data_IF_329079790812
#
_entry.id   IF_329079790812
#
_cell.length_a   1.000
_cell.length_b   1.000
_cell.length_c   1.000
_cell.angle_alpha   90.00
_cell.angle_beta   90.00
_cell.angle_gamma   90.00
#
_symmetry.space_group_name_H-M   'P 1'
#
loop_
_entity.id
_entity.type
_entity.pdbx_description
1 polymer ?
#
# COMPACT_ATOMS: atom_id res chain seq x y z
N UNK A 1 -12.79 8.94 -9.04
CA UNK A 1 -11.59 8.01 -9.33
C UNK A 1 -9.90 8.82 -9.08
N UNK A 2 -10.27 8.72 -7.97
CA UNK A 2 -8.36 9.40 -6.89
C UNK A 2 -7.52 7.79 -7.59
N UNK A 3 -6.07 8.45 -6.89
CA UNK A 3 -5.05 7.74 -6.60
C UNK A 3 -4.47 8.16 -5.23
N UNK A 4 -3.81 7.69 -4.76
CA UNK A 4 -3.23 7.29 -3.43
C UNK A 4 -1.83 8.36 -3.67
N UNK A 5 -1.52 9.75 -3.21
CA UNK A 5 -0.58 10.03 -3.11
C UNK A 5 -0.32 11.00 -2.28
N UNK A 6 0.49 10.65 -1.34
CA UNK A 6 0.18 10.91 0.59
C UNK A 6 -1.00 11.07 0.32
N UNK A 7 -1.74 11.85 -0.59
CA UNK A 7 -3.09 12.46 0.20
C UNK A 7 -3.40 12.03 -1.76
N UNK A 8 -5.08 12.30 -1.15
CA UNK A 8 -5.91 11.42 -3.13
C UNK A 8 -5.98 12.63 -3.86
N UNK A 9 -5.28 12.00 -4.95
CA UNK A 9 -5.01 13.23 -5.77
C UNK A 9 -6.22 12.60 -7.10
N UNK A 10 -7.41 13.39 -7.71
CA UNK A 10 -8.21 13.35 -8.75
C UNK A 10 -7.25 13.17 -10.19
N UNK A 11 -7.25 12.14 -10.96
CA UNK A 11 -6.72 11.76 -12.24
C UNK A 11 -7.75 12.34 -13.14
N UNK A 12 -6.95 13.55 -14.17
CA UNK A 12 -7.67 13.73 -15.14
C UNK A 12 -7.97 12.70 -16.01
N UNK A 13 -9.25 12.80 -16.71
CA UNK A 13 -9.45 10.96 -17.91
C UNK A 13 -9.03 11.09 -19.25
N UNK A 14 -8.23 12.14 -19.45
CA UNK A 14 -7.90 12.32 -20.94
C UNK A 14 -6.57 13.44 -20.83
N UNK A 15 -5.20 13.84 -21.62
CA UNK A 15 -4.62 14.53 -22.26
C UNK A 15 -3.93 13.88 -23.23
N UNK A 16 -4.42 14.79 -24.03
CA UNK A 16 -4.31 14.56 -26.06
C UNK A 16 -4.46 13.38 -26.32
N UNK A 17 -5.59 12.93 -26.05
CA UNK A 17 -6.06 11.24 -26.70
C UNK A 17 -5.35 10.30 -25.59
N UNK A 18 -4.90 10.52 -24.54
CA UNK A 18 -4.59 9.16 -24.01
C UNK A 18 -4.94 9.23 -22.52
N UNK A 19 -5.55 8.15 -21.80
CA UNK A 19 -6.46 7.97 -21.12
C UNK A 19 -5.27 7.82 -19.79
N UNK A 20 -5.42 8.83 -18.99
CA UNK A 20 -4.99 9.37 -17.80
C UNK A 20 -5.51 8.88 -16.59
N UNK A 21 -6.16 7.54 -16.65
CA UNK A 21 -6.88 7.22 -15.76
C UNK A 21 -6.28 6.20 -14.90
N UNK A 22 -4.51 5.65 -15.37
CA UNK A 22 -4.48 4.62 -14.69
C UNK A 22 -3.76 5.30 -13.11
N UNK A 23 -4.05 4.69 -12.05
CA UNK A 23 -2.98 4.73 -11.00
C UNK A 23 -2.11 4.21 -11.33
N UNK A 24 -0.48 4.52 -10.69
CA UNK A 24 0.64 4.01 -10.88
C UNK A 24 1.26 3.94 -9.30
N UNK A 25 1.78 3.16 -8.99
CA UNK A 25 2.86 3.29 -7.99
C UNK A 25 4.01 2.34 -8.23
N UNK A 26 4.83 2.76 -7.62
CA UNK A 26 6.61 2.03 -7.72
C UNK A 26 7.17 2.05 -6.71
N UNK A 27 7.73 0.56 -6.81
CA UNK A 27 8.36 0.37 -5.78
C UNK A 27 10.19 0.01 -6.00
N UNK A 28 10.89 0.05 -4.92
CA UNK A 28 12.30 -0.32 -5.50
C UNK A 28 12.30 -1.49 -5.20
N UNK A 29 12.87 -2.52 -5.79
CA UNK A 29 13.35 -4.29 -5.48
C UNK A 29 13.82 -4.56 -4.66
N UNK A 30 14.96 -3.21 -4.61
CA UNK A 30 15.64 -3.63 -3.52
C UNK A 30 15.49 -3.28 -2.47
N UNK A 31 14.62 -2.24 -2.12
CA UNK A 31 14.88 -1.26 -0.57
C UNK A 31 13.26 -1.82 -0.59
N UNK A 32 12.22 -2.17 -1.21
CA UNK A 32 11.24 -2.43 -0.98
C UNK A 32 10.40 -0.93 -0.17
N UNK A 33 10.76 0.01 -0.69
CA UNK A 33 9.91 0.97 -0.56
C UNK A 33 9.24 2.12 -1.58
N UNK A 34 8.46 2.84 -1.10
CA UNK A 34 7.53 3.39 -2.16
C UNK A 34 8.77 4.54 -2.71
N UNK A 35 8.70 4.34 -3.87
CA UNK A 35 9.00 5.84 -4.70
C UNK A 35 8.78 6.68 -5.22
N UNK A 36 7.57 6.21 -5.76
CA UNK A 36 6.94 6.96 -6.41
C UNK A 36 5.13 6.41 -6.54
N UNK A 37 4.28 7.14 -6.82
CA UNK A 37 3.11 7.17 -6.81
C UNK A 37 1.81 8.16 -7.39
N UNK A 38 1.07 7.35 -7.96
CA UNK A 38 0.31 9.15 -8.56
C UNK A 38 -1.07 8.47 -9.91
N UNK A 39 -0.84 9.26 -10.64
CA UNK A 39 -1.68 8.99 -12.20
C UNK A 39 -0.35 8.69 -13.11
N UNK A 40 -0.93 7.92 -14.18
CA UNK A 40 -0.16 7.54 -15.45
C UNK A 40 -0.91 7.46 -16.48
N UNK A 41 -0.30 7.39 -17.64
CA UNK A 41 -1.16 7.30 -18.96
C UNK A 41 -1.19 5.49 -18.93
N UNK A 42 -1.81 4.89 -20.05
CA UNK A 42 -1.37 3.18 -19.92
C UNK A 42 -0.30 3.32 -20.86
N UNK A 43 0.27 4.00 -21.53
CA UNK A 43 1.62 3.97 -22.04
C UNK A 43 2.70 3.71 -21.00
N UNK A 44 2.28 4.33 -20.37
CA UNK A 44 3.52 4.74 -18.67
C UNK A 44 3.56 3.25 -18.19
N UNK A 45 2.34 2.41 -18.42
CA UNK A 45 2.01 1.18 -17.46
C UNK A 45 2.04 -0.22 -18.61
N UNK A 46 2.66 0.11 -19.73
CA UNK A 46 2.07 -1.10 -20.97
C UNK A 46 4.39 -0.98 -21.04
N UNK A 47 5.15 0.27 -20.74
CA UNK A 47 6.12 0.50 -21.25
C UNK A 47 7.31 -0.67 -19.84
N UNK A 48 8.29 -1.57 -20.67
CA UNK A 48 9.02 -2.26 -20.02
C UNK A 48 9.83 -1.35 -18.89
N UNK A 49 9.51 -2.01 -17.49
CA UNK A 49 9.98 -2.04 -16.21
C UNK A 49 11.75 -1.13 -16.00
N UNK A 50 11.83 -0.36 -15.60
CA UNK A 50 13.19 -0.19 -15.35
C UNK A 50 14.12 -1.09 -14.59
N UNK A 51 15.19 -1.31 -14.92
CA UNK A 51 16.40 -2.77 -13.74
C UNK A 51 16.05 -2.02 -12.19
N UNK A 52 15.52 -2.69 -11.42
CA UNK A 52 15.98 -2.24 -9.85
C UNK A 52 14.00 -1.69 -9.56
N UNK A 53 13.36 -1.20 -10.52
CA UNK A 53 11.65 -1.10 -9.71
C UNK A 53 10.77 -1.92 -9.96
N UNK A 54 9.95 -2.27 -9.40
CA UNK A 54 8.96 -2.45 -9.84
C UNK A 54 7.10 -1.85 -9.91
N UNK A 55 7.00 -1.96 -10.86
CA UNK A 55 5.71 -0.78 -11.16
C UNK A 55 4.67 -1.52 -11.46
N UNK A 56 3.66 -0.65 -10.55
CA UNK A 56 1.78 -1.59 -10.42
C UNK A 56 1.17 -0.73 -11.37
N UNK A 57 0.49 -0.52 -11.82
CA UNK A 57 -1.16 0.22 -12.19
C UNK A 57 -1.68 -0.13 -12.19
N UNK A 58 -3.24 0.07 -12.18
CA UNK A 58 -4.57 0.01 -12.12
C UNK A 58 -5.53 0.99 -12.39
N UNK A 59 -6.73 0.87 -12.56
CA UNK A 59 -7.73 1.87 -12.82
C UNK A 59 -9.08 1.95 -12.23
N UNK A 60 -8.66 0.85 -11.00
CA UNK A 60 -9.75 1.41 -9.24
C UNK A 60 -9.21 2.43 -8.90
N UNK A 61 -10.33 3.17 -8.38
CA UNK A 61 -10.29 4.22 -7.29
C UNK A 61 -9.29 3.66 -6.13
N UNK A 62 -8.32 4.39 -6.00
CA UNK A 62 -7.22 4.32 -4.62
C UNK A 62 -6.37 2.60 -4.62
N UNK A 63 -6.42 1.95 -5.92
CA UNK A 63 -5.74 0.54 -6.12
C UNK A 63 -4.52 0.66 -6.28
N UNK A 64 -3.80 2.25 -5.97
CA UNK A 64 -1.94 2.27 -5.47
C UNK A 64 -2.01 2.49 -4.38
N UNK A 65 -3.04 2.42 -3.14
CA UNK A 65 -2.37 2.61 -1.48
C UNK A 65 -1.24 1.64 -1.71
N UNK A 66 -0.36 1.76 -0.96
CA UNK A 66 0.72 1.01 -0.27
C UNK A 66 -0.02 0.66 1.06
N UNK A 67 0.16 -1.12 0.91
CA UNK A 67 -0.04 -1.55 3.03
C UNK A 67 0.79 -0.78 3.72
N UNK A 68 0.07 0.05 4.40
CA UNK A 68 1.35 1.03 5.53
C UNK A 68 2.49 0.62 5.28
N UNK A 69 3.80 1.05 5.53
CA UNK A 69 4.86 0.63 5.54
C UNK A 69 4.65 -0.27 7.43
N UNK A 70 5.52 -1.44 7.51
CA UNK A 70 5.23 -2.69 8.31
C UNK A 70 4.72 -1.09 10.14
N UNK A 71 3.46 -1.64 10.45
CA UNK A 71 3.47 -0.53 11.59
C UNK A 71 4.60 -1.56 12.82
N UNK A 72 4.99 -0.83 13.04
CA UNK A 72 5.87 -1.63 14.19
C UNK A 72 5.08 -2.26 15.00
N UNK A 73 5.22 -3.80 15.45
CA UNK A 73 4.02 -4.47 16.19
C UNK A 73 3.78 -4.06 16.91
N UNK A 74 2.41 -3.76 17.65
CA UNK A 74 1.65 -3.09 18.44
C UNK A 74 2.42 -3.57 19.75
N UNK A 75 3.19 -3.20 20.20
CA UNK A 75 4.37 -3.23 21.20
C UNK A 75 3.20 -2.66 22.84
N UNK A 76 2.65 -3.20 23.48
CA UNK A 76 2.16 -2.90 24.87
C UNK A 76 1.28 -1.70 24.72
N UNK A 77 -0.12 -2.43 24.67
CA UNK A 77 -1.29 -1.93 24.79
C UNK A 77 -2.23 -3.27 24.72
N UNK A 78 -2.32 -3.97 26.11
CA UNK A 78 -3.09 -4.93 26.15
C UNK A 78 -3.03 -5.81 27.51
N UNK A 79 -2.75 -5.13 28.69
CA UNK A 79 -2.30 -5.55 29.98
C UNK A 79 -3.28 -7.27 30.42
N UNK A 80 -2.50 -8.00 30.69
CA UNK A 80 -3.66 -9.14 31.65
C UNK A 80 -4.74 -9.68 31.26
N UNK A 81 -4.02 -10.74 29.67
CA UNK A 81 -4.76 -12.11 29.76
C UNK A 81 -4.42 -13.16 30.16
N UNK A 82 -3.07 -12.97 30.85
CA UNK A 82 -2.71 -14.37 31.78
C UNK A 82 -3.04 -14.69 33.07
N UNK A 83 -4.20 -13.83 33.39
CA UNK A 83 -4.64 -13.63 34.64
C UNK A 83 -5.36 -14.96 34.64
N UNK A 84 -6.14 -15.47 33.76
CA UNK A 84 -7.52 -16.98 34.03
C UNK A 84 -6.98 -17.85 33.78
N UNK A 85 -5.62 -18.30 33.35
CA UNK A 85 -5.15 -19.43 33.39
C UNK A 85 -4.46 -19.63 34.56
N UNK A 86 -3.62 -19.02 35.41
CA UNK A 86 -2.89 -19.20 36.69
C UNK A 86 -4.15 -19.80 37.59
N UNK A 87 -5.24 -18.97 37.93
CA UNK A 87 -6.70 -19.12 38.64
C UNK A 87 -7.08 -20.59 38.20
N UNK A 88 -7.20 -20.94 37.59
CA UNK A 88 -7.82 -22.40 37.19
C UNK A 88 -6.49 -23.59 37.67
N UNK A 89 -5.35 -22.97 37.76
CA UNK A 89 -4.51 -24.05 38.32
C UNK A 89 -4.41 -24.29 40.06
N UNK A 90 -4.68 -23.40 40.29
CA UNK A 90 -5.19 -22.92 42.19
C UNK A 90 -6.25 -23.31 42.72
N UNK A 91 -7.55 -23.63 41.42
CA UNK A 91 -8.53 -24.17 42.29
C UNK A 91 -8.75 -26.08 42.03
N UNK A 92 -7.36 -26.57 41.49
CA UNK A 92 -7.84 -27.91 41.25
C UNK A 92 -6.43 -29.04 42.39
N UNK A 93 -5.93 -28.11 43.23
CA UNK A 93 -4.50 -28.28 44.05
C UNK A 93 -5.70 -28.80 45.49
#
# INVERSE_FOLDING_TARGET
>A
MGCSNPEVITCSHSHQGFKHRFCIKTESVVLGILLTSGCATSRHCQQQELPGVRIHCCDTDLCNSSPRAPQPPPGLAGGCLLLPCLLAALLLS
#
